data_IF_645955092939
#
_entry.id   IF_645955092939
#
_cell.length_a   1.000
_cell.length_b   1.000
_cell.length_c   1.000
_cell.angle_alpha   90.00
_cell.angle_beta   90.00
_cell.angle_gamma   90.00
#
_symmetry.space_group_name_H-M   'P 1'
#
loop_
_entity.id
_entity.type
_entity.pdbx_description
1 polymer ?
#
# COMPACT_ATOMS: atom_id res chain seq x y z
N UNK A 1 -21.84 0.06 8.84
CA UNK A 1 -21.50 -0.21 7.44
C UNK A 1 -21.48 -1.31 7.58
N UNK A 2 -22.56 -2.33 6.88
CA UNK A 2 -22.47 -4.08 6.66
C UNK A 2 -20.74 -3.70 5.67
N UNK A 3 -20.26 -4.57 5.48
CA UNK A 3 -19.41 -5.52 4.99
C UNK A 3 -19.69 -6.14 4.00
N UNK A 4 -19.94 -5.67 2.61
CA UNK A 4 -20.67 -6.65 1.64
C UNK A 4 -19.43 -7.94 1.54
N UNK A 5 -19.96 -9.36 2.11
CA UNK A 5 -19.41 -10.49 1.93
C UNK A 5 -19.58 -11.27 0.68
N UNK A 6 -20.03 -10.41 -0.30
CA UNK A 6 -20.26 -11.24 -1.82
C UNK A 6 -19.75 -10.84 -2.53
N UNK A 7 -19.61 -11.29 -3.54
CA UNK A 7 -19.28 -11.00 -4.94
C UNK A 7 -20.03 -10.05 -5.82
N UNK A 8 -19.03 -9.07 -6.24
CA UNK A 8 -19.86 -7.70 -6.64
C UNK A 8 -20.76 -8.24 -8.07
N UNK A 9 -21.96 -7.40 -7.74
CA UNK A 9 -23.40 -8.20 -8.49
C UNK A 9 -23.26 -7.55 -10.08
N UNK A 10 -23.73 -7.83 -10.97
CA UNK A 10 -23.70 -7.11 -12.48
C UNK A 10 -23.56 -5.83 -12.58
N UNK A 11 -24.46 -5.08 -11.85
CA UNK A 11 -25.02 -3.49 -11.65
C UNK A 11 -24.12 -2.86 -11.43
N UNK A 12 -22.98 -3.49 -10.01
CA UNK A 12 -22.14 -2.94 -9.31
C UNK A 12 -20.76 -3.30 -10.12
N UNK A 13 -20.80 -4.27 -10.81
CA UNK A 13 -19.53 -4.01 -12.14
C UNK A 13 -19.36 -2.91 -12.81
N UNK A 14 -21.02 -3.02 -13.77
CA UNK A 14 -20.83 -1.83 -14.23
C UNK A 14 -20.29 -0.15 -13.93
N UNK A 15 -21.39 0.10 -12.45
CA UNK A 15 -20.78 1.69 -11.85
C UNK A 15 -19.76 1.47 -11.35
N UNK A 16 -18.61 0.23 -11.20
CA UNK A 16 -17.24 -0.12 -11.33
C UNK A 16 -16.46 0.07 -12.46
N UNK A 17 -16.69 -0.21 -13.64
CA UNK A 17 -15.83 0.19 -14.68
C UNK A 17 -16.55 1.73 -15.45
N UNK A 18 -17.38 2.21 -15.05
CA UNK A 18 -17.85 3.63 -15.46
C UNK A 18 -17.20 4.52 -14.27
N UNK A 19 -16.90 4.28 -13.09
CA UNK A 19 -16.32 5.55 -11.83
C UNK A 19 -14.85 6.53 -12.52
N UNK A 20 -14.05 5.76 -13.60
CA UNK A 20 -13.09 6.76 -13.73
C UNK A 20 -13.42 7.93 -14.73
N UNK A 21 -14.75 7.47 -15.85
CA UNK A 21 -15.56 8.76 -16.76
C UNK A 21 -16.24 9.73 -15.51
N UNK A 22 -17.15 8.85 -14.73
CA UNK A 22 -17.65 9.52 -14.14
C UNK A 22 -16.84 10.88 -12.95
N UNK A 23 -15.68 10.20 -12.27
CA UNK A 23 -14.56 10.83 -11.68
C UNK A 23 -14.71 12.14 -12.41
N UNK A 24 -13.57 11.90 -13.46
CA UNK A 24 -13.60 13.08 -14.25
C UNK A 24 -14.52 14.21 -14.43
N UNK A 25 -15.62 13.01 -14.99
CA UNK A 25 -16.65 14.23 -15.16
C UNK A 25 -17.17 15.34 -14.08
N UNK A 26 -17.45 14.34 -13.04
CA UNK A 26 -17.28 15.03 -11.60
C UNK A 26 -16.32 16.17 -11.53
N UNK A 27 -14.83 16.27 -11.45
CA UNK A 27 -14.08 17.64 -11.99
C UNK A 27 -14.16 18.03 -12.09
N UNK A 28 -14.31 18.23 -14.10
CA UNK A 28 -15.17 18.58 -14.46
C UNK A 28 -16.18 19.94 -14.23
N UNK A 29 -17.00 19.53 -13.71
CA UNK A 29 -18.29 20.28 -13.20
C UNK A 29 -17.74 20.82 -11.80
N UNK A 30 -17.15 20.76 -11.47
CA UNK A 30 -15.89 21.61 -10.25
C UNK A 30 -15.36 22.64 -10.53
N UNK A 31 -15.13 22.56 -12.02
CA UNK A 31 -13.92 23.54 -13.00
C UNK A 31 -12.33 23.57 -12.45
N UNK A 32 -12.31 22.18 -12.71
CA UNK A 32 -10.94 21.17 -12.59
C UNK A 32 -10.70 21.43 -14.21
N UNK A 33 -9.27 22.30 -14.60
CA UNK A 33 -9.27 22.41 -16.10
C UNK A 33 -8.02 21.35 -16.24
N UNK A 34 -6.78 21.13 -15.75
CA UNK A 34 -5.76 20.43 -15.92
C UNK A 34 -6.31 19.10 -16.71
N UNK A 35 -5.69 19.38 -17.77
CA UNK A 35 -5.82 18.28 -18.46
C UNK A 35 -5.23 16.85 -18.42
N UNK A 36 -3.99 17.02 -17.50
CA UNK A 36 -3.04 15.55 -17.59
C UNK A 36 -3.81 14.87 -16.19
N UNK A 37 -4.55 15.80 -15.26
CA UNK A 37 -4.89 14.79 -13.92
C UNK A 37 -6.29 14.65 -14.66
N UNK A 38 -7.19 15.56 -15.35
CA UNK A 38 -8.28 14.79 -15.93
C UNK A 38 -8.57 13.51 -16.71
N UNK A 39 -7.19 12.65 -17.53
CA UNK A 39 -6.56 11.95 -18.59
C UNK A 39 -6.38 11.01 -17.29
N UNK A 40 -5.61 11.52 -16.07
CA UNK A 40 -4.94 10.66 -15.61
C UNK A 40 -6.56 9.60 -14.72
N UNK A 41 -7.18 10.46 -14.13
CA UNK A 41 -7.99 9.86 -13.94
C UNK A 41 -8.79 9.01 -14.44
N UNK A 42 -9.52 9.54 -16.04
CA UNK A 42 -10.44 9.02 -16.95
C UNK A 42 -9.32 7.54 -16.84
N UNK A 43 -8.18 7.16 -17.21
CA UNK A 43 -7.39 6.48 -17.72
C UNK A 43 -6.84 5.07 -16.59
N UNK A 44 -6.97 5.75 -15.30
CA UNK A 44 -6.28 4.79 -14.13
C UNK A 44 -6.46 3.55 -14.17
N UNK A 45 -7.39 2.55 -14.68
CA UNK A 45 -7.72 1.15 -15.12
C UNK A 45 -7.40 1.01 -16.53
N UNK A 46 -6.66 1.45 -17.13
CA UNK A 46 -6.76 1.18 -18.55
C UNK A 46 -5.38 0.34 -19.00
N UNK A 47 -4.98 -0.64 -19.39
CA UNK A 47 -3.57 -0.94 -19.08
C UNK A 47 -3.10 -1.39 -20.59
N UNK A 48 -1.58 -0.99 -20.85
CA UNK A 48 -0.75 -1.56 -21.80
C UNK A 48 -1.57 -2.46 -22.64
N UNK A 49 -1.68 -2.10 -23.54
CA UNK A 49 -2.22 -2.90 -24.81
C UNK A 49 -3.35 -3.26 -24.50
N UNK A 50 -4.50 -2.33 -24.51
CA UNK A 50 -5.76 -2.63 -24.51
C UNK A 50 -6.80 -3.59 -23.59
N UNK A 51 -6.05 -4.37 -22.78
CA UNK A 51 -6.57 -4.74 -21.73
C UNK A 51 -7.50 -4.17 -20.16
N UNK A 52 -7.52 -2.77 -20.31
CA UNK A 52 -8.04 -2.37 -19.59
C UNK A 52 -9.66 -1.75 -19.92
N UNK A 53 -9.81 -0.53 -18.59
CA UNK A 53 -11.24 0.23 -19.09
C UNK A 53 -10.92 1.41 -18.48
N UNK A 54 -12.30 2.42 -19.02
CA UNK A 54 -13.28 1.76 -19.62
C UNK A 54 -13.40 1.87 -21.23
N UNK A 55 -12.05 2.76 -21.70
CA UNK A 55 -12.33 2.91 -23.42
C UNK A 55 -10.92 1.23 -23.96
N UNK A 56 -10.40 0.92 -23.20
CA UNK A 56 -9.15 -0.03 -23.83
C UNK A 56 -8.22 0.66 -24.56
N UNK A 57 -7.55 1.61 -23.98
CA UNK A 57 -6.28 1.90 -24.81
C UNK A 57 -5.13 1.78 -24.26
N UNK A 58 -4.40 1.56 -25.64
CA UNK A 58 -3.40 0.90 -26.15
C UNK A 58 -2.49 0.95 -25.27
N UNK A 59 -2.08 2.91 -25.37
CA UNK A 59 -0.69 3.26 -24.13
C UNK A 59 -1.65 4.45 -23.55
N UNK A 60 -2.01 4.29 -22.38
CA UNK A 60 -2.30 5.16 -20.78
C UNK A 60 -1.63 6.07 -20.80
N UNK A 61 -1.75 7.10 -20.38
CA UNK A 61 -0.54 8.21 -19.89
C UNK A 61 0.26 7.38 -18.64
N UNK A 62 1.47 8.24 -18.58
CA UNK A 62 2.41 7.94 -17.94
C UNK A 62 1.49 7.99 -16.73
N UNK A 63 1.30 9.42 -16.15
CA UNK A 63 0.56 9.61 -14.85
C UNK A 63 -0.52 8.62 -14.60
N UNK A 64 -1.31 7.99 -15.47
CA UNK A 64 -2.21 7.40 -15.18
C UNK A 64 -1.51 5.35 -14.82
N UNK A 65 -0.64 5.69 -15.43
CA UNK A 65 -0.23 3.89 -15.72
C UNK A 65 0.44 3.57 -13.51
N UNK A 66 0.94 5.22 -13.37
CA UNK A 66 1.63 5.06 -11.81
C UNK A 66 0.44 5.36 -11.01
N UNK A 67 -0.77 5.54 -10.98
CA UNK A 67 -2.29 5.73 -10.60
C UNK A 67 -2.36 4.13 -10.75
N UNK A 68 -2.62 3.39 -11.61
CA UNK A 68 -2.86 2.04 -11.66
C UNK A 68 -1.99 1.13 -10.48
N UNK A 69 -0.59 1.19 -10.82
CA UNK A 69 0.58 0.79 -9.81
C UNK A 69 -0.30 1.05 -8.45
N UNK A 70 0.10 1.99 -8.20
CA UNK A 70 -0.39 2.85 -6.09
C UNK A 70 -2.20 2.10 -6.23
N UNK A 71 -2.91 2.11 -7.38
CA UNK A 71 -4.10 1.76 -6.63
C UNK A 71 -4.07 -0.06 -6.66
N UNK A 72 -3.52 -0.27 -7.32
CA UNK A 72 -3.14 -1.87 -7.21
C UNK A 72 -2.62 -2.17 -5.96
N UNK A 73 -1.53 -1.78 -5.61
CA UNK A 73 -0.74 -1.77 -4.59
C UNK A 73 -1.44 -1.25 -3.08
N UNK A 74 -1.99 -0.56 -2.79
CA UNK A 74 -2.69 -0.21 -1.41
C UNK A 74 -4.17 -0.99 -1.58
N UNK A 75 -4.94 -1.41 -2.85
CA UNK A 75 -6.03 -2.57 -2.46
C UNK A 75 -5.47 -3.92 -2.12
N UNK A 76 -4.07 -3.87 -2.44
CA UNK A 76 -3.84 -5.28 -1.68
C UNK A 76 -3.07 -5.55 -0.46
N UNK A 77 -3.10 -3.95 0.34
CA UNK A 77 -3.09 -3.84 1.86
C UNK A 77 -4.07 -3.57 2.37
N UNK A 78 -5.23 -3.04 1.68
CA UNK A 78 -6.26 -2.59 2.60
C UNK A 78 -7.40 -3.92 3.01
N UNK A 79 -8.18 -3.85 3.66
CA UNK A 79 -9.06 -4.74 4.35
C UNK A 79 -10.04 -4.62 3.13
N UNK A 80 -11.12 -5.67 2.49
CA UNK A 80 -11.81 -5.59 1.80
C UNK A 80 -12.94 -6.81 1.87
N UNK A 81 -14.41 -6.51 1.70
CA UNK A 81 -15.60 -7.35 1.77
C UNK A 81 -14.85 -8.90 1.69
N UNK A 82 -14.36 -9.35 0.30
CA UNK A 82 -14.04 -9.78 -0.17
C UNK A 82 -12.79 -10.65 0.39
N UNK A 83 -11.89 -10.10 0.82
CA UNK A 83 -10.80 -10.30 0.90
C UNK A 83 -9.98 -9.68 1.63
N UNK A 84 -9.17 -10.56 3.37
CA UNK A 84 -7.87 -10.16 3.80
C UNK A 84 -6.88 -9.26 3.38
N UNK A 85 -6.25 -8.20 3.82
CA UNK A 85 -4.84 -7.62 3.41
C UNK A 85 -3.83 -8.35 3.48
N UNK A 86 -3.12 -8.38 2.23
CA UNK A 86 -1.78 -8.67 2.13
C UNK A 86 -1.15 -8.09 3.02
N UNK A 87 -0.13 -9.47 3.92
CA UNK A 87 1.35 -8.27 4.83
C UNK A 87 1.99 -7.96 3.03
N UNK A 88 2.83 -6.70 3.73
CA UNK A 88 3.22 -5.57 3.15
C UNK A 88 4.40 -6.14 1.91
N UNK A 89 4.74 -7.33 2.56
CA UNK A 89 6.19 -8.05 1.85
C UNK A 89 5.77 -8.69 0.67
N UNK A 90 4.51 -9.10 1.22
CA UNK A 90 3.92 -10.08 -0.08
C UNK A 90 3.51 -9.27 -1.30
N UNK A 91 2.42 -8.17 -0.53
CA UNK A 91 1.71 -7.20 -1.63
C UNK A 91 3.02 -6.43 -2.58
N UNK A 92 4.18 -6.03 -2.02
CA UNK A 92 5.22 -5.48 -2.85
C UNK A 92 5.84 -6.38 -3.90
N UNK A 93 5.87 -7.84 -3.40
CA UNK A 93 6.32 -9.04 -4.20
C UNK A 93 5.45 -8.91 -5.27
N UNK A 94 4.18 -9.12 -4.84
CA UNK A 94 3.39 -9.77 -6.04
C UNK A 94 2.84 -8.06 -7.08
N UNK A 95 3.51 -7.32 -6.55
CA UNK A 95 2.82 -5.74 -7.35
C UNK A 95 4.29 -6.05 -8.33
N UNK A 96 5.33 -6.11 -8.16
CA UNK A 96 6.84 -6.29 -8.92
C UNK A 96 6.52 -7.70 -9.92
N UNK A 97 5.92 -8.36 -9.49
CA UNK A 97 5.77 -9.34 -10.66
C UNK A 97 4.59 -9.28 -11.79
N UNK A 98 3.72 -8.79 -11.03
CA UNK A 98 2.74 -8.98 -12.04
C UNK A 98 2.82 -7.41 -12.51
N UNK A 99 3.72 -6.59 -12.87
CA UNK A 99 4.08 -5.21 -12.93
C UNK A 99 5.34 -4.97 -13.44
N UNK A 100 6.19 -6.11 -13.68
CA UNK A 100 7.58 -5.99 -13.87
C UNK A 100 8.27 -5.46 -14.99
N UNK A 101 6.98 -4.99 -16.34
CA UNK A 101 7.74 -3.86 -17.43
C UNK A 101 7.56 -2.57 -17.03
N UNK A 102 6.59 -2.43 -15.66
CA UNK A 102 6.01 -1.02 -15.29
C UNK A 102 7.26 -0.28 -14.40
N UNK A 103 7.68 0.58 -15.20
CA UNK A 103 8.92 1.44 -14.30
C UNK A 103 8.05 2.23 -13.34
N UNK A 104 6.59 2.43 -12.77
CA UNK A 104 6.58 2.76 -11.89
C UNK A 104 6.48 1.96 -10.66
N UNK A 105 5.84 0.76 -11.02
CA UNK A 105 5.76 -0.69 -9.82
C UNK A 105 7.29 -0.46 -9.35
N UNK A 106 8.50 -0.73 -9.78
CA UNK A 106 10.05 -0.55 -9.12
C UNK A 106 10.00 0.71 -8.47
N UNK A 107 9.99 1.81 -8.93
CA UNK A 107 9.59 2.95 -8.26
C UNK A 107 9.14 2.82 -7.36
N UNK A 108 7.93 2.68 -7.03
CA UNK A 108 6.85 2.88 -6.03
C UNK A 108 7.60 1.58 -4.82
N UNK A 109 7.70 0.55 -4.90
CA UNK A 109 9.09 -0.43 -4.51
C UNK A 109 9.93 0.45 -3.42
N UNK A 110 10.53 0.63 -4.56
CA UNK A 110 11.79 1.61 -4.16
C UNK A 110 11.63 2.69 -3.31
N UNK A 111 10.43 3.49 -3.63
CA UNK A 111 9.67 4.94 -2.43
C UNK A 111 9.43 3.87 -1.18
N UNK A 112 8.37 3.41 -1.17
CA UNK A 112 8.05 2.78 -0.15
C UNK A 112 8.88 1.61 0.67
N UNK A 113 9.94 0.54 -0.02
CA UNK A 113 10.22 -0.66 0.76
C UNK A 113 9.28 -1.65 0.40
N UNK A 114 9.46 -3.08 1.13
CA UNK A 114 9.08 -3.91 1.31
C UNK A 114 7.93 -3.92 2.89
N UNK A 115 8.56 -3.02 3.18
CA UNK A 115 7.65 -2.60 4.81
C UNK A 115 7.61 -1.14 4.78
N UNK A 116 6.31 -0.50 4.75
CA UNK A 116 5.73 0.75 4.29
C UNK A 116 6.07 1.31 5.63
N UNK A 117 6.07 2.77 5.85
CA UNK A 117 5.73 2.60 7.40
C UNK A 117 4.17 2.83 7.84
N UNK A 118 4.52 2.28 8.83
CA UNK A 118 2.63 1.56 9.47
C UNK A 118 2.92 -0.04 9.94
N UNK A 119 3.82 -0.53 9.15
CA UNK A 119 3.98 -1.97 9.09
C UNK A 119 4.47 -2.41 10.43
N UNK A 120 3.74 -3.56 10.94
CA UNK A 120 3.93 -4.31 12.75
C UNK A 120 4.75 -5.02 11.55
N UNK A 121 6.20 -5.53 12.57
CA UNK A 121 7.22 -6.31 12.62
C UNK A 121 7.83 -7.05 13.58
N UNK A 122 7.67 -8.51 13.26
CA UNK A 122 8.76 -8.93 14.18
C UNK A 122 9.89 -8.87 14.06
N UNK A 123 11.15 -8.85 15.13
CA UNK A 123 12.43 -8.29 14.89
C UNK A 123 12.97 -9.58 15.28
N UNK A 124 14.38 -9.97 15.02
CA UNK A 124 15.57 -11.37 15.25
C UNK A 124 15.71 -10.93 17.19
N UNK A 125 15.99 -10.06 17.08
CA UNK A 125 15.52 -10.09 18.62
C UNK A 125 14.55 -10.34 19.43
N UNK A 126 13.29 -10.88 18.94
CA UNK A 126 11.92 -11.53 19.67
C UNK A 126 11.04 -10.04 19.75
N UNK A 127 11.27 -8.91 19.91
CA UNK A 127 10.72 -7.75 19.80
C UNK A 127 9.83 -7.72 18.58
N UNK A 128 8.61 -7.11 19.23
CA UNK A 128 7.38 -6.34 18.03
C UNK A 128 7.57 -5.27 18.00
N UNK A 129 7.95 -4.58 16.30
CA UNK A 129 8.04 -3.10 16.49
C UNK A 129 7.01 -2.63 15.51
N UNK A 130 6.77 -1.45 14.95
CA UNK A 130 6.40 -0.55 13.78
C UNK A 130 7.09 0.19 13.01
N UNK A 131 6.97 0.05 12.01
CA UNK A 131 8.41 0.55 10.78
C UNK A 131 7.24 1.70 10.41
N UNK A 132 8.74 2.63 11.34
CA UNK A 132 9.04 4.19 10.58
C UNK A 132 8.85 4.84 9.72
N UNK A 133 10.14 4.67 8.78
CA UNK A 133 10.30 4.99 7.40
C UNK A 133 11.44 3.93 7.11
N UNK A 134 11.53 4.15 6.19
CA UNK A 134 12.71 3.54 4.72
C UNK A 134 14.02 3.85 5.76
N UNK A 135 14.83 2.83 5.38
CA UNK A 135 16.34 2.94 5.95
C UNK A 135 17.00 2.89 4.32
N UNK A 136 18.02 2.14 4.45
CA UNK A 136 18.97 2.29 3.51
C UNK A 136 18.70 1.41 2.15
N UNK A 137 17.94 0.39 2.21
CA UNK A 137 17.64 -0.45 1.32
C UNK A 137 15.92 -0.81 1.37
N UNK A 138 15.64 -1.19 0.62
CA UNK A 138 13.55 -1.93 0.69
C UNK A 138 13.60 -2.65 1.63
N UNK A 139 14.38 -3.15 2.02
CA UNK A 139 14.55 -4.58 3.41
C UNK A 139 14.72 -4.11 4.46
N UNK A 140 15.51 -3.23 4.67
CA UNK A 140 15.70 -2.46 6.16
C UNK A 140 15.68 -1.26 6.48
N UNK A 141 14.30 -1.36 6.99
CA UNK A 141 13.71 -0.02 7.25
C UNK A 141 14.29 0.27 8.74
N UNK A 142 14.23 1.67 9.11
CA UNK A 142 13.94 1.86 10.36
C UNK A 142 12.74 1.59 11.61
N UNK A 143 12.42 1.05 12.71
CA UNK A 143 11.21 0.75 13.15
C UNK A 143 11.62 1.14 14.74
N UNK A 144 10.83 1.32 15.43
CA UNK A 144 10.08 1.51 16.82
C UNK A 144 9.60 0.83 17.68
N UNK A 145 10.77 -0.16 18.13
CA UNK A 145 10.22 -1.47 19.62
C UNK A 145 8.56 -0.90 20.28
N UNK A 146 7.89 -1.79 20.20
CA UNK A 146 6.56 -1.47 20.91
C UNK A 146 6.66 -2.46 22.20
N UNK A 147 7.41 -3.35 21.68
CA UNK A 147 6.78 -4.71 22.69
C UNK A 147 8.50 -5.17 22.92
N UNK A 148 8.96 -5.35 23.70
CA UNK A 148 10.23 -6.27 24.07
C UNK A 148 10.06 -7.91 24.23
N UNK A 149 11.40 -8.70 23.97
CA UNK A 149 11.44 -9.82 23.59
C UNK A 149 10.68 -10.83 24.49
N UNK A 150 10.43 -10.43 25.75
CA UNK A 150 9.47 -11.33 26.74
C UNK A 150 7.75 -11.12 26.87
N UNK A 151 7.83 -10.14 24.95
CA UNK A 151 6.62 -9.68 25.11
C UNK A 151 5.46 -9.13 25.74
N UNK A 152 6.33 -7.87 26.13
CA UNK A 152 5.66 -7.12 27.42
C UNK A 152 5.90 -5.64 27.05
N UNK A 153 4.89 -4.75 26.80
CA UNK A 153 4.25 -3.68 26.14
C UNK A 153 5.84 -2.67 26.53
N UNK A 154 6.73 -2.02 25.62
CA UNK A 154 7.32 -0.85 26.49
C UNK A 154 6.84 0.91 26.31
N UNK A 155 6.78 1.33 27.71
CA UNK A 155 6.33 2.80 28.37
C UNK A 155 6.79 3.35 26.70
N UNK A 156 7.99 3.51 26.93
CA UNK A 156 8.96 4.34 25.64
C UNK A 156 9.20 3.22 24.38
N UNK A 157 8.41 3.63 23.73
CA UNK A 157 9.51 3.01 21.99
C UNK A 157 10.59 2.75 21.86
N UNK A 158 11.85 2.36 21.55
CA UNK A 158 12.33 2.29 20.88
C UNK A 158 13.45 2.11 19.91
N UNK A 159 14.18 3.03 19.28
CA UNK A 159 14.63 3.13 17.72
C UNK A 159 15.35 1.63 17.37
N UNK A 160 15.08 1.07 16.23
CA UNK A 160 15.86 -0.19 15.79
C UNK A 160 15.94 -0.03 14.32
N UNK A 161 17.40 0.40 14.26
CA UNK A 161 18.10 0.31 12.54
C UNK A 161 17.89 -1.60 12.08
N UNK A 162 16.81 -1.76 11.44
CA UNK A 162 16.94 -3.38 10.63
C UNK A 162 18.00 -3.81 9.69
N UNK A 163 19.02 -2.74 9.77
CA UNK A 163 20.25 -3.23 8.95
C UNK A 163 21.09 -3.55 9.50
N UNK A 164 20.75 -3.71 11.17
CA UNK A 164 21.46 -4.94 12.02
C UNK A 164 20.58 -6.00 12.49
N UNK A 165 21.79 -6.89 12.30
CA UNK A 165 20.86 -8.56 11.77
C UNK A 165 20.58 -8.90 13.39
N UNK A 166 20.65 -8.26 14.64
CA UNK A 166 19.95 -8.78 15.75
C UNK A 166 18.46 -7.81 15.48
N UNK A 167 18.32 -6.62 14.64
CA UNK A 167 17.03 -6.31 14.43
C UNK A 167 16.14 -6.16 13.24
N UNK A 168 16.88 -7.43 12.00
CA UNK A 168 16.46 -8.06 11.11
C UNK A 168 14.71 -8.41 10.86
N UNK A 169 14.17 -8.02 10.38
CA UNK A 169 12.72 -8.08 10.21
C UNK A 169 12.68 -9.99 9.49
N UNK A 170 12.03 -10.66 10.50
CA UNK A 170 11.62 -11.92 10.09
C UNK A 170 9.89 -12.16 9.84
N UNK A 171 9.44 -11.03 10.19
CA UNK A 171 7.65 -11.87 10.14
C UNK A 171 7.64 -10.05 9.74
N UNK A 172 5.72 -10.10 9.27
CA UNK A 172 5.20 -8.85 9.21
C UNK A 172 4.02 -9.76 10.36
N UNK A 173 3.41 -8.91 11.20
CA UNK A 173 2.24 -9.11 12.09
C UNK A 173 1.25 -8.31 11.67
N UNK A 174 0.11 -9.13 11.99
CA UNK A 174 -1.21 -8.55 11.83
C UNK A 174 -1.71 -7.76 12.78
N UNK A 175 -2.39 -6.66 13.23
CA UNK A 175 -2.69 -5.63 14.20
C UNK A 175 -2.95 -6.21 15.33
N UNK A 176 -3.91 -7.43 14.88
CA UNK A 176 -4.60 -8.26 15.83
C UNK A 176 -3.75 -9.37 17.09
N UNK A 177 -2.18 -9.33 16.68
CA UNK A 177 -1.51 -9.94 16.97
C UNK A 177 -0.62 -9.14 18.45
N UNK A 178 -0.94 -7.76 18.21
CA UNK A 178 -0.33 -6.95 18.83
C UNK A 178 -1.53 -5.81 19.77
N UNK A 179 -1.22 -6.42 20.89
CA UNK A 179 -2.56 -6.01 22.39
C UNK A 179 -1.68 -4.59 22.26
N UNK A 180 -1.23 -3.67 21.83
CA UNK A 180 -0.22 -2.66 22.10
C UNK A 180 -1.21 -1.51 21.79
N UNK A 181 -1.44 -0.65 22.93
CA UNK A 181 -1.57 0.72 21.82
C UNK A 181 -0.10 2.22 21.93
N UNK A 182 0.11 2.79 21.09
CA UNK A 182 0.88 3.71 20.77
C UNK A 182 0.12 4.65 20.62
N UNK A 183 1.23 5.94 21.21
CA UNK A 183 0.83 7.52 20.95
C UNK A 183 1.81 7.76 19.70
N UNK A 184 0.95 8.06 18.60
CA UNK A 184 1.79 8.70 17.21
C UNK A 184 2.66 9.40 17.27
N UNK A 185 2.51 10.94 18.31
CA UNK A 185 3.59 12.12 18.36
C UNK A 185 4.95 11.12 18.88
N UNK A 186 4.96 9.88 19.96
CA UNK A 186 5.77 9.11 20.53
C UNK A 186 7.18 8.96 19.44
N UNK A 187 6.02 8.37 18.27
CA UNK A 187 6.57 7.63 17.03
C UNK A 187 7.43 8.98 16.27
N UNK A 188 6.80 9.41 16.01
CA UNK A 188 7.17 10.30 15.13
C UNK A 188 8.51 11.38 15.92
N UNK A 189 8.66 11.53 17.09
CA UNK A 189 9.82 11.99 17.77
C UNK A 189 11.38 11.46 17.60
N UNK A 190 11.28 9.77 17.18
CA UNK A 190 12.38 8.93 16.90
C UNK A 190 12.94 9.07 15.65
#
# INVERSE_FOLDING_TARGET
>A
MAHQLFAVKPQQRTLLREHPMRSRQMLEERGVQDVEWLRAVAEHHELPGGGGYPSGLHTPSTLARLITVADVYTAKLSTRASRAPLPSDRAARDLFVAHRQEPAASALVKAFGLYPPGTLVRLASGEAAIVLRRGATPQTPLAAALVNRSGEPMMNPARRDCAHAAHAIQAVLEPRQLRVQWVAEKLMAL
#
